data_IF_059574323896
#
_entry.id   IF_059574323896
#
_cell.length_a   1.000
_cell.length_b   1.000
_cell.length_c   1.000
_cell.angle_alpha   90.00
_cell.angle_beta   90.00
_cell.angle_gamma   90.00
#
_symmetry.space_group_name_H-M   'P 1'
#
loop_
_entity.id
_entity.type
_entity.pdbx_description
1 polymer ?
#
# COMPACT_ATOMS: atom_id res chain seq x y z
N UNK A 1 -10.44 12.17 28.26
CA UNK A 1 -9.87 11.22 27.86
C UNK A 1 -9.21 11.25 26.61
N UNK A 2 -11.10 11.37 25.86
CA UNK A 2 -11.06 11.05 24.02
C UNK A 2 -9.82 12.40 23.93
N UNK A 3 -10.47 13.74 25.05
CA UNK A 3 -10.47 14.93 24.59
C UNK A 3 -8.73 15.10 24.79
N UNK A 4 -8.31 14.71 25.28
CA UNK A 4 -6.78 14.43 25.76
C UNK A 4 -5.92 13.66 24.47
N UNK A 5 -6.65 12.81 24.14
CA UNK A 5 -5.91 11.84 22.96
C UNK A 5 -6.25 12.77 21.51
N UNK A 6 -7.05 13.13 21.41
CA UNK A 6 -7.21 13.77 19.83
C UNK A 6 -6.74 15.70 19.90
N UNK A 7 -6.16 15.76 21.19
CA UNK A 7 -5.60 17.15 21.39
C UNK A 7 -4.58 17.17 20.71
N UNK A 8 -4.25 18.32 19.72
CA UNK A 8 -3.16 18.63 18.75
C UNK A 8 -3.03 17.79 18.14
N UNK A 9 -4.25 16.59 17.34
CA UNK A 9 -3.77 15.68 16.69
C UNK A 9 -5.05 15.64 15.42
N UNK A 10 -4.63 14.99 14.65
CA UNK A 10 -5.37 14.94 13.07
C UNK A 10 -5.49 13.80 12.65
N UNK A 11 -5.91 13.54 11.68
CA UNK A 11 -6.25 12.11 10.80
C UNK A 11 -5.51 12.57 9.66
N UNK A 12 -4.68 11.42 9.11
CA UNK A 12 -4.69 11.81 8.14
C UNK A 12 -4.72 9.91 7.14
N UNK A 13 -5.21 10.14 5.93
CA UNK A 13 -5.52 9.08 5.32
C UNK A 13 -4.16 9.20 4.22
N UNK A 14 -3.87 7.58 4.00
CA UNK A 14 -3.25 7.34 2.74
C UNK A 14 -3.32 6.44 2.16
N UNK A 15 -3.41 6.07 0.30
CA UNK A 15 -3.58 5.41 -0.19
C UNK A 15 -2.87 4.69 -1.12
N UNK A 16 -2.51 3.60 -1.04
CA UNK A 16 -1.31 3.03 -1.84
C UNK A 16 -2.09 2.48 -3.10
N UNK A 17 -1.69 2.71 -4.54
CA UNK A 17 -2.19 2.07 -5.58
C UNK A 17 -1.22 1.73 -6.44
N UNK A 18 -1.38 0.55 -7.03
CA UNK A 18 -0.49 -0.27 -8.28
C UNK A 18 -0.88 0.26 -9.62
N UNK A 19 -0.21 0.28 -10.60
CA UNK A 19 -0.16 0.54 -12.03
C UNK A 19 0.57 -1.24 -12.01
N UNK A 20 -0.38 -1.96 -12.25
CA UNK A 20 0.28 -3.42 -12.11
C UNK A 20 1.05 -3.75 -13.47
N UNK A 21 0.88 -3.31 -14.60
CA UNK A 21 1.76 -3.34 -15.69
C UNK A 21 3.32 -3.07 -15.87
N UNK A 22 2.81 -1.77 -14.94
CA UNK A 22 4.40 -1.24 -14.58
C UNK A 22 4.76 -2.11 -13.40
N UNK A 23 4.57 -2.36 -12.31
CA UNK A 23 4.93 -3.60 -11.26
C UNK A 23 5.17 -4.47 -11.56
N UNK A 24 4.36 -5.35 -12.57
CA UNK A 24 5.06 -6.56 -12.96
C UNK A 24 6.39 -6.73 -13.90
N UNK A 25 6.27 -5.38 -14.92
CA UNK A 25 7.41 -5.69 -15.69
C UNK A 25 8.50 -5.23 -14.81
N UNK A 26 8.41 -4.38 -13.50
CA UNK A 26 9.64 -4.16 -13.04
C UNK A 26 9.93 -5.34 -11.97
N UNK A 27 9.42 -6.46 -11.61
CA UNK A 27 9.62 -7.31 -11.23
C UNK A 27 9.70 -8.62 -11.97
N UNK A 28 9.08 -8.66 -12.80
CA UNK A 28 9.67 -9.79 -14.35
C UNK A 28 11.17 -9.30 -14.67
N UNK A 29 12.25 -8.63 -14.52
CA UNK A 29 13.16 -7.79 -14.68
C UNK A 29 13.76 -8.84 -13.94
N UNK A 30 13.50 -9.48 -12.99
CA UNK A 30 14.64 -10.09 -12.39
C UNK A 30 14.21 -11.98 -12.43
N UNK A 31 13.62 -12.31 -13.19
CA UNK A 31 13.12 -13.81 -13.26
C UNK A 31 13.21 -13.95 -15.00
N UNK A 32 14.21 -14.69 -14.88
CA UNK A 32 14.92 -15.02 -16.54
C UNK A 32 14.10 -16.47 -16.46
N UNK A 33 14.06 -16.72 -17.58
CA UNK A 33 13.64 -18.49 -17.16
C UNK A 33 13.54 -18.26 -18.46
N UNK A 34 13.75 -19.77 -18.99
CA UNK A 34 13.63 -19.76 -19.91
C UNK A 34 14.30 -21.13 -20.59
N UNK A 35 13.97 -22.09 -20.07
CA UNK A 35 14.20 -23.62 -21.14
C UNK A 35 13.26 -23.67 -21.96
N UNK A 36 13.62 -23.93 -23.02
CA UNK A 36 12.42 -24.70 -23.63
C UNK A 36 12.29 -25.68 -23.75
N UNK A 37 10.74 -26.26 -23.91
CA UNK A 37 10.38 -27.46 -23.81
C UNK A 37 9.46 -28.01 -24.68
N UNK A 38 8.94 -29.47 -24.39
CA UNK A 38 8.31 -29.85 -25.91
C UNK A 38 6.69 -29.21 -25.30
N UNK A 39 6.03 -29.16 -26.44
CA UNK A 39 4.97 -27.88 -26.93
C UNK A 39 3.71 -28.27 -25.60
N UNK A 40 3.44 -29.63 -25.22
CA UNK A 40 2.42 -30.09 -23.84
C UNK A 40 3.01 -30.03 -22.63
N UNK A 41 4.61 -30.42 -22.39
CA UNK A 41 5.10 -29.89 -21.32
C UNK A 41 5.22 -28.28 -20.93
N UNK A 42 5.67 -27.53 -22.21
CA UNK A 42 5.74 -25.97 -22.10
C UNK A 42 4.10 -25.39 -22.10
N UNK A 43 3.73 -25.65 -22.45
CA UNK A 43 1.88 -25.06 -21.65
C UNK A 43 2.34 -25.43 -20.19
N UNK A 44 1.61 -26.48 -19.88
CA UNK A 44 1.71 -27.14 -18.24
C UNK A 44 2.78 -26.09 -17.50
N UNK A 45 3.50 -25.92 -18.07
CA UNK A 45 5.02 -25.26 -16.97
C UNK A 45 4.12 -23.50 -17.51
N UNK A 46 4.14 -23.21 -18.41
CA UNK A 46 3.61 -21.45 -18.63
C UNK A 46 2.71 -21.33 -17.86
N UNK A 47 1.71 -22.07 -17.90
CA UNK A 47 0.50 -22.19 -17.01
C UNK A 47 1.26 -21.73 -15.12
N UNK A 48 2.36 -23.01 -14.75
CA UNK A 48 2.90 -22.64 -13.84
C UNK A 48 3.50 -21.85 -13.53
N UNK A 49 3.89 -21.16 -14.29
CA UNK A 49 4.94 -20.31 -14.74
C UNK A 49 3.95 -19.05 -14.07
N UNK A 50 3.05 -18.89 -14.62
CA UNK A 50 2.50 -18.02 -14.67
C UNK A 50 1.29 -17.38 -12.93
N UNK A 51 1.03 -18.33 -12.36
CA UNK A 51 0.61 -18.84 -11.34
C UNK A 51 1.66 -18.00 -10.48
N UNK A 52 3.16 -18.83 -10.25
CA UNK A 52 3.83 -18.52 -9.33
C UNK A 52 3.91 -16.80 -9.63
N UNK A 53 3.88 -16.07 -10.62
CA UNK A 53 4.52 -14.82 -10.94
C UNK A 53 3.41 -14.59 -10.55
N UNK A 54 2.00 -14.92 -10.69
CA UNK A 54 1.25 -13.43 -10.06
C UNK A 54 1.19 -13.72 -8.27
N UNK A 55 1.45 -14.80 -7.73
CA UNK A 55 1.89 -14.81 -6.28
C UNK A 55 2.46 -14.32 -6.07
N UNK A 56 4.04 -14.28 -6.87
CA UNK A 56 5.27 -13.29 -6.77
C UNK A 56 4.50 -11.35 -6.31
N UNK A 57 4.11 -11.52 -7.60
CA UNK A 57 3.30 -10.05 -7.50
C UNK A 57 2.67 -9.76 -6.46
N UNK A 58 2.04 -10.59 -6.27
CA UNK A 58 1.24 -10.70 -4.22
C UNK A 58 2.22 -10.17 -2.93
N UNK A 59 3.55 -11.13 -3.43
CA UNK A 59 4.27 -10.80 -2.19
C UNK A 59 4.94 -10.06 -2.04
N UNK A 60 5.33 -9.55 -3.20
CA UNK A 60 6.18 -8.32 -3.28
C UNK A 60 5.07 -7.22 -3.53
N UNK A 61 3.89 -6.59 -3.63
CA UNK A 61 2.81 -5.76 -3.09
C UNK A 61 2.95 -5.40 -1.74
N UNK A 62 2.87 -6.75 -1.30
CA UNK A 62 2.33 -7.00 0.34
C UNK A 62 3.62 -6.09 0.96
N UNK A 63 4.79 -6.59 0.48
CA UNK A 63 6.22 -6.30 1.07
C UNK A 63 6.31 -5.01 0.75
N UNK A 64 5.98 -4.00 -0.14
CA UNK A 64 6.11 -2.31 -0.19
C UNK A 64 5.32 -1.97 0.43
N UNK A 65 3.97 -2.75 0.71
CA UNK A 65 2.78 -1.81 1.58
C UNK A 65 3.07 -2.10 2.62
N UNK A 66 4.19 -3.01 3.62
CA UNK A 66 4.32 -3.40 4.60
C UNK A 66 5.93 -1.73 5.36
N UNK A 67 6.42 -1.62 3.97
CA UNK A 67 7.88 -0.99 4.40
C UNK A 67 6.94 0.56 4.39
N UNK A 68 5.85 0.73 3.16
CA UNK A 68 5.52 1.93 3.33
C UNK A 68 4.91 2.02 5.18
N UNK A 69 3.89 1.35 5.25
CA UNK A 69 3.51 1.49 6.63
C UNK A 69 4.48 1.77 7.60
N UNK A 70 5.75 1.09 7.53
CA UNK A 70 6.70 1.10 8.57
C UNK A 70 7.14 2.55 9.01
N UNK A 71 7.45 2.79 7.23
CA UNK A 71 8.27 3.93 7.28
C UNK A 71 7.03 5.57 7.79
N UNK A 72 5.88 5.36 7.82
CA UNK A 72 5.53 6.54 7.79
C UNK A 72 4.29 6.22 9.72
N UNK A 73 4.45 5.15 10.15
CA UNK A 73 3.75 4.87 11.11
C UNK A 73 4.76 5.33 12.35
N UNK A 74 5.58 5.37 11.82
CA UNK A 74 6.94 5.95 12.99
C UNK A 74 6.51 7.78 13.72
N UNK A 75 5.83 8.19 12.40
CA UNK A 75 5.47 9.45 12.73
C UNK A 75 4.00 9.70 13.43
N UNK A 76 3.32 8.49 13.62
CA UNK A 76 1.86 8.17 13.58
C UNK A 76 2.19 8.24 15.35
N UNK A 77 1.13 8.96 16.27
CA UNK A 77 0.71 8.54 17.50
C UNK A 77 -0.21 7.13 17.52
N UNK A 78 -1.07 6.80 16.40
CA UNK A 78 -1.59 5.68 16.32
C UNK A 78 -1.90 5.43 14.86
N UNK A 79 -2.23 4.43 14.45
CA UNK A 79 -2.49 4.21 12.95
C UNK A 79 -3.02 2.68 12.89
N UNK A 80 -4.16 2.85 12.04
CA UNK A 80 -5.17 1.82 10.94
C UNK A 80 -4.79 1.18 10.00
N UNK A 81 -4.96 0.03 9.98
CA UNK A 81 -4.69 -0.55 8.56
C UNK A 81 -6.35 -0.69 8.26
N UNK A 82 -7.21 0.20 7.16
CA UNK A 82 -8.02 -0.15 6.76
C UNK A 82 -8.29 -1.23 5.63
N UNK A 83 -9.44 -2.40 5.77
CA UNK A 83 -9.82 -3.44 4.78
C UNK A 83 -8.75 -2.60 3.66
N UNK A 84 -8.51 -3.17 2.84
CA UNK A 84 -7.81 -2.90 1.78
C UNK A 84 -8.66 -4.03 0.59
N UNK A 85 -9.75 -3.50 -0.14
CA UNK A 85 -10.22 -4.87 -1.00
C UNK A 85 -9.61 -4.23 -2.31
N UNK A 86 -8.93 -5.24 -3.55
CA UNK A 86 -8.58 -4.52 -4.68
C UNK A 86 -9.71 -4.00 -4.94
N UNK A 87 -9.51 -2.48 -5.59
CA UNK A 87 -10.25 -2.11 -6.70
C UNK A 87 -9.59 -1.48 -7.61
N UNK A 88 -9.97 -1.29 -8.86
CA UNK A 88 -9.56 -0.95 -10.13
C UNK A 88 -10.09 0.41 -9.88
N UNK A 89 -8.98 1.34 -10.23
CA UNK A 89 -9.40 2.94 -10.56
C UNK A 89 -9.77 2.97 -12.02
N UNK A 90 -10.30 4.29 -11.59
CA UNK A 90 -10.69 4.72 -13.15
C UNK A 90 -8.75 4.74 -13.94
N UNK A 91 -8.12 4.75 -13.44
CA UNK A 91 -7.10 4.95 -14.63
C UNK A 91 -6.26 3.37 -14.86
N UNK A 92 -7.25 2.53 -14.46
CA UNK A 92 -6.57 0.82 -14.71
C UNK A 92 -5.67 0.90 -13.14
N UNK A 93 -5.61 1.49 -12.15
CA UNK A 93 -4.84 1.34 -11.06
C UNK A 93 -5.70 0.79 -9.93
N UNK A 94 -4.84 -0.24 -9.36
CA UNK A 94 -5.63 -1.45 -8.25
C UNK A 94 -5.09 -0.69 -6.90
N UNK A 95 -6.27 -0.35 -6.36
CA UNK A 95 -5.85 0.31 -4.57
C UNK A 95 -5.21 -0.82 -4.14
N UNK A 96 -4.21 -0.85 -2.95
CA UNK A 96 -3.47 -1.75 -2.70
C UNK A 96 -3.56 -1.86 -1.02
N UNK A 97 -3.76 -0.39 -0.62
CA UNK A 97 -3.73 -0.21 0.86
C UNK A 97 -4.22 0.67 1.42
N UNK A 98 -4.99 1.00 1.91
CA UNK A 98 -5.97 2.00 2.73
C UNK A 98 -5.13 2.05 4.46
N UNK A 99 -4.43 3.46 4.66
CA UNK A 99 -3.97 3.58 6.05
C UNK A 99 -4.62 4.85 6.52
N UNK A 100 -4.84 4.78 8.09
CA UNK A 100 -4.74 6.34 8.51
C UNK A 100 -4.44 6.14 9.83
N UNK A 101 -4.00 7.32 9.94
CA UNK A 101 -2.69 7.90 11.10
C UNK A 101 -3.25 8.83 11.76
N UNK A 102 -3.11 9.02 12.56
CA UNK A 102 -3.45 9.75 14.18
C UNK A 102 -2.18 10.58 14.34
N UNK A 103 -2.13 11.90 13.50
CA UNK A 103 -0.59 12.65 13.66
C UNK A 103 -0.64 14.20 14.62
N UNK A 104 0.32 14.36 15.19
CA UNK A 104 0.22 15.79 15.75
C UNK A 104 0.26 16.27 14.87
N UNK A 105 -0.47 17.58 14.98
CA UNK A 105 -0.70 18.50 14.03
C UNK A 105 0.99 19.52 13.91
N UNK A 106 1.86 19.44 14.97
CA UNK A 106 2.97 20.01 14.72
C UNK A 106 4.13 19.16 13.68
N UNK A 107 3.24 18.01 13.83
CA UNK A 107 4.37 16.73 12.75
C UNK A 107 3.44 16.50 11.20
N UNK A 108 2.97 17.32 10.61
CA UNK A 108 1.68 17.25 9.58
C UNK A 108 2.86 17.55 8.88
N UNK A 109 3.09 18.55 8.67
CA UNK A 109 4.52 18.68 7.39
C UNK A 109 5.61 17.55 7.05
N UNK A 110 5.94 16.94 8.62
CA UNK A 110 6.82 16.10 8.22
C UNK A 110 6.43 14.59 7.85
N UNK A 111 5.30 14.34 8.00
CA UNK A 111 4.52 13.16 7.53
C UNK A 111 4.16 13.45 5.97
N UNK A 112 3.85 14.52 6.06
CA UNK A 112 3.71 14.86 4.50
C UNK A 112 4.74 14.63 3.50
N UNK A 113 5.65 15.48 3.26
CA UNK A 113 6.63 14.77 3.09
C UNK A 113 7.84 13.17 3.25
N UNK A 114 7.26 13.26 4.04
CA UNK A 114 7.85 11.32 3.96
C UNK A 114 6.69 10.72 3.09
N UNK A 115 5.51 10.82 2.76
CA UNK A 115 4.77 10.24 1.89
C UNK A 115 4.97 10.79 0.33
N UNK A 116 5.51 12.03 0.40
CA UNK A 116 5.85 12.64 -1.10
C UNK A 116 7.40 11.76 -1.38
N UNK A 117 8.40 11.30 -0.12
CA UNK A 117 9.53 10.95 -0.45
C UNK A 117 9.35 9.51 -0.59
N UNK A 118 8.02 8.50 0.05
CA UNK A 118 8.13 7.42 -0.25
C UNK A 118 7.26 7.15 -1.79
N UNK A 119 6.52 8.11 -2.03
CA UNK A 119 6.10 7.95 -3.24
C UNK A 119 7.13 7.86 -4.76
N UNK A 120 7.94 9.00 -4.41
CA UNK A 120 8.72 8.54 -5.24
C UNK A 120 9.96 7.66 -5.30
N UNK A 121 9.94 7.09 -4.38
CA UNK A 121 11.07 6.03 -3.90
C UNK A 121 10.24 5.03 -4.98
N UNK A 122 9.37 4.71 -4.40
CA UNK A 122 8.42 3.83 -5.58
C UNK A 122 7.55 3.80 -6.94
N UNK A 123 7.97 4.71 -7.03
CA UNK A 123 7.08 5.34 -8.45
C UNK A 123 8.06 4.27 -9.35
N UNK A 124 8.81 3.97 -9.29
CA UNK A 124 9.61 3.66 -10.76
C UNK A 124 8.97 2.06 -10.59
N UNK A 125 8.79 1.30 -9.43
CA UNK A 125 7.98 0.25 -9.09
C UNK A 125 6.20 0.36 -9.86
N UNK A 126 5.70 1.96 -10.12
CA UNK A 126 4.38 1.61 -10.09
C UNK A 126 3.26 1.93 -8.88
N UNK A 127 3.82 2.40 -8.00
CA UNK A 127 3.19 2.51 -7.23
C UNK A 127 2.92 3.95 -6.88
N UNK A 128 1.75 4.38 -6.64
CA UNK A 128 1.31 5.82 -6.61
C UNK A 128 0.56 6.23 -4.72
N UNK A 129 1.30 6.52 -3.63
CA UNK A 129 0.72 7.10 -3.09
C UNK A 129 -0.22 8.42 -2.92
N UNK A 130 -1.20 8.68 -2.22
CA UNK A 130 -1.79 9.52 -1.94
C UNK A 130 -1.95 10.23 -0.62
N UNK A 131 -2.26 11.24 -0.15
CA UNK A 131 -2.67 11.15 1.24
C UNK A 131 -3.95 12.50 1.11
N UNK A 132 -4.54 12.33 2.53
CA UNK A 132 -5.91 13.43 2.26
C UNK A 132 -5.82 13.28 3.86
N UNK A 133 -6.47 14.56 4.10
CA UNK A 133 -6.51 15.17 5.34
C UNK A 133 -6.46 16.73 5.47
N UNK A 134 -6.32 17.54 6.38
CA UNK A 134 -6.61 17.05 7.90
C UNK A 134 -8.51 16.66 8.28
N UNK A 135 -8.41 15.16 8.68
CA UNK A 135 -9.78 14.90 8.64
C UNK A 135 -9.99 14.60 10.68
N UNK A 136 -11.07 14.84 11.01
CA UNK A 136 -11.12 14.88 12.43
C UNK A 136 -11.18 13.11 12.71
N UNK A 137 -10.41 12.35 13.86
CA UNK A 137 -10.51 11.62 13.77
C UNK A 137 -10.89 10.35 13.53
N UNK A 138 -12.14 10.05 13.02
CA UNK A 138 -13.13 9.23 13.04
C UNK A 138 -12.69 7.99 13.08
N UNK A 139 -11.57 7.36 12.99
CA UNK A 139 -11.41 5.94 12.73
C UNK A 139 -10.71 5.72 14.32
N UNK A 140 -10.39 6.36 15.29
CA UNK A 140 -9.81 6.41 16.20
C UNK A 140 -10.36 6.57 17.35
N UNK A 141 -12.02 7.06 17.44
CA UNK A 141 -12.52 7.35 18.25
C UNK A 141 -13.82 6.61 18.88
N UNK A 142 -13.91 5.75 17.92
CA UNK A 142 -15.00 4.65 18.44
C UNK A 142 -13.88 3.32 18.56
N UNK A 143 -13.87 3.22 20.08
CA UNK A 143 -13.09 2.76 20.80
C UNK A 143 -14.15 0.85 20.50
N UNK A 144 -14.34 0.46 20.51
CA UNK A 144 -14.47 -0.81 20.51
C UNK A 144 -15.93 -0.87 20.07
N UNK A 145 -15.92 -1.10 18.69
CA UNK A 145 -17.24 -0.72 18.50
C UNK A 145 -17.70 -2.30 18.47
N UNK A 146 -18.22 -2.89 18.69
CA UNK A 146 -18.74 -4.10 18.86
C UNK A 146 -18.79 -4.65 17.70
N UNK A 147 -18.94 -4.60 17.35
CA UNK A 147 -18.93 -5.67 16.66
C UNK A 147 -20.11 -5.56 15.68
N UNK A 148 -20.46 -5.62 15.92
CA UNK A 148 -21.18 -5.81 15.36
C UNK A 148 -21.49 -6.26 14.19
#
# INVERSE_FOLDING_TARGET
>A
ELLKKFKDRQEWGVRVFADLKIFKASIAFNVKSREKLGIGTAYLLKKKQEEEAEKATNEKLTSFSEEILTGLKELAFEYKVTKSAQRFSEKGEVLISVFAFLILKSKTRKFNQKVAKLGKKYQEFGLRLTSSGPWPAYNFVSPASPER
#
